data_IF_228449694149
#
_entry.id   IF_228449694149
#
_cell.length_a   1.000
_cell.length_b   1.000
_cell.length_c   1.000
_cell.angle_alpha   90.00
_cell.angle_beta   90.00
_cell.angle_gamma   90.00
#
_symmetry.space_group_name_H-M   'P 1'
#
loop_
_entity.id
_entity.type
_entity.pdbx_description
1 polymer ?
#
# COMPACT_ATOMS: atom_id res chain seq x y z
N UNK A 1 -26.28 -34.13 -82.45
CA UNK A 1 -26.28 -35.34 -81.60
C UNK A 1 -25.44 -36.49 -81.67
N UNK A 2 -24.09 -36.38 -80.45
CA UNK A 2 -24.66 -36.83 -79.52
C UNK A 2 -23.22 -36.80 -78.24
N UNK A 3 -24.00 -36.40 -77.12
CA UNK A 3 -23.33 -36.32 -76.01
C UNK A 3 -22.68 -37.28 -75.29
N UNK A 4 -21.44 -37.50 -74.98
CA UNK A 4 -21.16 -38.72 -73.95
C UNK A 4 -20.81 -37.99 -72.63
N UNK A 5 -21.60 -38.38 -71.30
CA UNK A 5 -21.59 -37.69 -70.11
C UNK A 5 -20.89 -38.16 -69.07
N UNK A 6 -20.38 -37.81 -68.39
CA UNK A 6 -19.65 -38.18 -67.08
C UNK A 6 -19.06 -39.60 -66.17
N UNK A 7 -17.74 -39.20 -65.68
CA UNK A 7 -18.17 -39.92 -64.12
C UNK A 7 -16.94 -39.15 -63.01
N UNK A 8 -17.07 -38.10 -61.65
CA UNK A 8 -16.45 -37.67 -60.97
C UNK A 8 -16.42 -39.21 -59.85
N UNK A 9 -15.32 -38.57 -58.77
CA UNK A 9 -15.09 -37.92 -58.35
C UNK A 9 -13.26 -37.78 -57.51
N UNK A 10 -12.59 -37.21 -56.89
CA UNK A 10 -12.00 -36.96 -56.06
C UNK A 10 -10.07 -36.60 -56.40
N UNK A 11 -9.57 -35.14 -56.31
CA UNK A 11 -8.33 -35.34 -55.65
C UNK A 11 -7.34 -35.53 -56.35
N UNK A 12 -6.36 -34.09 -56.73
CA UNK A 12 -4.79 -33.95 -56.44
C UNK A 12 -4.80 -33.16 -57.81
N UNK A 13 -4.45 -31.53 -57.70
CA UNK A 13 -3.29 -31.00 -57.87
C UNK A 13 -3.08 -31.45 -59.54
N UNK A 14 -3.76 -30.66 -60.51
CA UNK A 14 -3.49 -30.16 -61.76
C UNK A 14 -4.26 -28.67 -62.14
N UNK A 15 -2.72 -27.89 -62.06
CA UNK A 15 -2.96 -26.72 -62.69
C UNK A 15 -3.06 -26.68 -64.48
N UNK A 16 -4.22 -26.86 -64.64
CA UNK A 16 -4.60 -27.11 -66.65
C UNK A 16 -4.59 -25.41 -66.52
N UNK A 17 -3.44 -24.98 -66.82
CA UNK A 17 -3.03 -23.79 -67.96
C UNK A 17 -4.00 -24.18 -69.10
N UNK A 18 -5.31 -23.47 -68.95
CA UNK A 18 -6.25 -23.05 -70.08
C UNK A 18 -5.42 -21.80 -71.04
N UNK A 19 -4.63 -22.19 -71.93
CA UNK A 19 -3.72 -21.87 -73.29
C UNK A 19 -5.40 -21.10 -73.81
N UNK A 20 -6.02 -20.18 -73.74
CA UNK A 20 -6.39 -20.03 -75.18
C UNK A 20 -4.88 -19.32 -75.81
N UNK A 21 -5.38 -19.50 -76.98
CA UNK A 21 -4.33 -18.83 -78.28
C UNK A 21 -4.41 -17.26 -78.38
N UNK A 22 -3.43 -16.80 -77.59
CA UNK A 22 -2.63 -15.51 -78.04
C UNK A 22 -1.64 -15.73 -76.22
N UNK A 23 -0.26 -15.15 -77.12
CA UNK A 23 1.09 -14.78 -76.80
C UNK A 23 1.75 -15.98 -75.94
N UNK A 24 2.47 -17.22 -76.28
CA UNK A 24 3.41 -17.50 -75.40
C UNK A 24 4.24 -16.62 -75.03
N UNK A 25 4.06 -16.76 -73.60
CA UNK A 25 4.84 -15.90 -72.72
C UNK A 25 5.61 -17.31 -71.75
N UNK A 26 6.38 -17.93 -71.82
CA UNK A 26 7.04 -19.00 -71.04
C UNK A 26 7.98 -18.19 -69.64
N UNK A 27 7.29 -18.73 -68.62
CA UNK A 27 7.83 -18.58 -67.07
C UNK A 27 9.07 -18.46 -67.32
N UNK A 28 9.93 -17.81 -67.17
CA UNK A 28 11.55 -17.84 -66.87
C UNK A 28 11.56 -18.22 -65.33
N UNK A 29 11.70 -19.57 -64.99
CA UNK A 29 11.70 -20.04 -63.70
C UNK A 29 12.63 -20.53 -63.13
N UNK A 30 13.86 -19.65 -62.38
CA UNK A 30 15.02 -20.87 -61.98
C UNK A 30 14.71 -21.70 -60.58
N UNK A 31 13.78 -22.43 -60.18
CA UNK A 31 13.59 -22.64 -59.30
C UNK A 31 14.64 -22.89 -58.42
N UNK A 32 14.16 -22.59 -57.09
CA UNK A 32 14.92 -22.35 -55.58
C UNK A 32 14.07 -23.12 -54.76
N UNK A 33 14.85 -24.44 -54.13
CA UNK A 33 13.88 -25.35 -53.25
C UNK A 33 13.53 -24.41 -52.12
N UNK A 34 12.20 -24.65 -52.04
CA UNK A 34 11.32 -23.48 -50.89
C UNK A 34 10.94 -22.18 -51.31
N UNK A 35 11.16 -21.98 -52.73
CA UNK A 35 10.54 -21.04 -53.14
C UNK A 35 9.28 -20.56 -53.90
N UNK A 36 8.39 -19.55 -53.28
CA UNK A 36 6.92 -19.33 -53.67
C UNK A 36 7.01 -18.86 -55.37
N UNK A 37 6.49 -19.80 -56.44
CA UNK A 37 6.51 -19.57 -57.67
C UNK A 37 5.55 -18.63 -57.99
N UNK A 38 6.16 -17.07 -58.30
CA UNK A 38 5.10 -16.47 -58.73
C UNK A 38 5.42 -16.53 -60.29
N UNK A 39 3.94 -16.26 -61.17
CA UNK A 39 3.74 -15.72 -62.90
C UNK A 39 4.75 -14.35 -62.77
N UNK A 40 5.34 -14.83 -63.76
CA UNK A 40 6.49 -13.51 -64.26
C UNK A 40 5.24 -12.89 -65.99
N UNK A 41 4.94 -11.91 -65.59
CA UNK A 41 4.34 -11.59 -66.53
C UNK A 41 4.39 -9.80 -66.72
N UNK A 42 4.57 -9.36 -68.23
CA UNK A 42 4.49 -7.73 -68.48
C UNK A 42 3.02 -7.00 -68.16
N UNK A 43 3.06 -5.87 -67.54
CA UNK A 43 2.19 -5.35 -67.54
C UNK A 43 0.94 -5.28 -68.62
N UNK A 44 1.44 -5.56 -69.99
CA UNK A 44 0.46 -6.07 -71.33
C UNK A 44 -0.26 -7.20 -70.97
N UNK A 45 0.47 -8.10 -70.31
CA UNK A 45 0.15 -9.26 -70.41
C UNK A 45 -0.82 -9.53 -68.79
N UNK A 46 -0.67 -9.10 -67.65
CA UNK A 46 -1.00 -8.96 -66.54
C UNK A 46 -2.94 -8.39 -66.84
N UNK A 47 -2.62 -7.38 -67.79
CA UNK A 47 -3.99 -6.65 -68.21
C UNK A 47 -5.14 -7.50 -68.92
N UNK A 48 -4.51 -8.58 -69.31
CA UNK A 48 -5.13 -9.54 -70.23
C UNK A 48 -6.01 -10.87 -69.67
N UNK A 49 -5.10 -11.05 -68.07
CA UNK A 49 -5.67 -11.49 -66.99
C UNK A 49 -6.98 -11.24 -66.24
N UNK A 50 -8.11 -12.39 -66.73
CA UNK A 50 -9.18 -11.63 -65.99
C UNK A 50 -9.34 -11.39 -64.59
N UNK A 51 -10.42 -10.80 -64.57
CA UNK A 51 -10.58 -9.83 -63.14
C UNK A 51 -10.95 -11.26 -62.03
N UNK A 52 -9.80 -11.10 -60.86
CA UNK A 52 -10.16 -12.33 -60.03
C UNK A 52 -9.85 -11.98 -58.44
N UNK A 53 -10.32 -12.01 -58.04
CA UNK A 53 -9.84 -11.48 -56.37
C UNK A 53 -8.70 -12.76 -55.96
N UNK A 54 -7.20 -12.45 -55.76
CA UNK A 54 -6.02 -12.96 -54.88
C UNK A 54 -5.10 -12.87 -55.71
N UNK A 55 -5.66 -13.02 -57.07
CA UNK A 55 -4.09 -13.03 -57.99
C UNK A 55 -3.02 -12.42 -57.48
N UNK A 56 -1.66 -13.13 -57.57
CA UNK A 56 -0.16 -12.74 -57.43
C UNK A 56 0.66 -13.07 -57.91
N UNK A 57 1.37 -11.98 -58.80
CA UNK A 57 2.44 -12.35 -60.19
C UNK A 57 3.65 -11.12 -59.80
N UNK A 58 4.90 -11.69 -60.50
CA UNK A 58 5.82 -10.61 -60.23
C UNK A 58 5.75 -10.04 -61.91
N UNK A 59 5.67 -8.64 -61.85
CA UNK A 59 5.78 -7.48 -62.87
C UNK A 59 6.85 -7.19 -63.34
N UNK A 60 7.16 -7.93 -64.85
CA UNK A 60 8.63 -7.61 -65.17
C UNK A 60 9.24 -6.06 -65.58
N UNK A 61 8.32 -5.32 -65.96
CA UNK A 61 8.39 -4.04 -66.79
C UNK A 61 8.70 -3.46 -65.42
N UNK A 62 7.32 -3.13 -64.18
CA UNK A 62 7.88 -2.57 -62.85
C UNK A 62 8.80 -3.47 -62.07
N UNK A 63 9.22 -4.56 -62.23
CA UNK A 63 9.86 -5.21 -61.23
C UNK A 63 9.69 -5.56 -59.79
N UNK A 64 8.03 -5.44 -59.67
CA UNK A 64 7.79 -5.79 -58.07
C UNK A 64 6.66 -7.15 -58.26
N UNK A 65 6.07 -7.10 -57.11
CA UNK A 65 5.53 -8.67 -56.97
C UNK A 65 4.15 -7.68 -56.75
N UNK A 66 2.98 -8.17 -57.37
CA UNK A 66 1.57 -7.72 -57.48
C UNK A 66 0.77 -7.95 -56.90
N UNK A 67 -0.43 -7.79 -56.58
CA UNK A 67 -1.50 -8.43 -55.94
C UNK A 67 -2.87 -7.88 -56.77
N UNK A 68 -3.82 -8.98 -57.14
CA UNK A 68 -5.10 -8.21 -58.02
C UNK A 68 -6.20 -8.08 -56.81
N UNK A 69 -6.83 -7.20 -56.40
CA UNK A 69 -8.00 -6.75 -55.46
C UNK A 69 -8.89 -7.55 -55.57
N UNK A 70 -10.17 -7.49 -55.20
CA UNK A 70 -11.68 -7.31 -55.14
C UNK A 70 -11.88 -7.31 -56.16
N UNK A 71 -12.11 -5.70 -56.71
CA UNK A 71 -12.49 -5.27 -57.84
C UNK A 71 -11.61 -4.77 -58.94
N UNK A 72 -10.47 -5.74 -59.38
CA UNK A 72 -9.87 -5.98 -60.15
C UNK A 72 -8.79 -5.11 -60.77
N UNK A 73 -7.89 -3.94 -59.43
CA UNK A 73 -7.10 -3.48 -59.05
C UNK A 73 -5.99 -4.25 -59.20
N UNK A 74 -4.71 -3.55 -59.64
CA UNK A 74 -3.50 -4.53 -59.09
C UNK A 74 -2.82 -3.74 -58.46
N UNK A 75 -2.03 -4.20 -57.38
CA UNK A 75 -1.11 -3.23 -56.64
C UNK A 75 -0.06 -3.98 -56.18
N UNK A 76 1.39 -2.96 -55.87
CA UNK A 76 2.34 -3.21 -55.96
C UNK A 76 2.23 -3.61 -54.02
N UNK A 77 3.09 -5.06 -53.88
CA UNK A 77 3.38 -5.69 -52.72
C UNK A 77 4.63 -5.04 -51.82
N UNK A 78 4.49 -3.69 -51.88
CA UNK A 78 6.16 -2.94 -51.41
C UNK A 78 6.09 -3.25 -50.12
N UNK A 79 6.92 -3.08 -49.15
CA UNK A 79 7.06 -3.32 -48.00
C UNK A 79 6.27 -3.49 -47.01
N UNK A 80 6.37 -4.88 -46.29
CA UNK A 80 5.19 -5.16 -45.93
C UNK A 80 4.29 -4.29 -44.64
N UNK A 81 3.35 -3.20 -44.89
CA UNK A 81 3.21 -2.43 -44.03
C UNK A 81 1.89 -3.20 -43.98
N UNK A 82 1.44 -3.41 -42.85
CA UNK A 82 0.04 -4.13 -42.51
C UNK A 82 -0.98 -2.55 -42.68
N UNK A 83 -1.61 -2.07 -43.19
CA UNK A 83 -1.96 -0.60 -43.24
C UNK A 83 -3.75 -0.76 -43.74
N UNK A 84 -4.16 0.03 -42.38
CA UNK A 84 -5.75 -0.15 -42.67
C UNK A 84 -6.35 0.78 -43.97
N UNK A 85 -7.56 0.91 -44.56
CA UNK A 85 -7.99 1.71 -45.23
C UNK A 85 -7.94 2.85 -45.65
N UNK A 86 -7.96 3.93 -44.37
CA UNK A 86 -7.45 4.81 -44.63
C UNK A 86 -5.78 5.32 -44.80
N UNK A 87 -5.44 4.54 -44.42
CA UNK A 87 -3.96 4.73 -44.03
C UNK A 87 -3.38 5.21 -42.65
N UNK A 88 -4.38 5.17 -41.78
CA UNK A 88 -3.92 5.78 -40.56
C UNK A 88 -3.40 5.28 -39.42
N UNK A 89 -3.82 3.60 -39.65
CA UNK A 89 -3.47 2.49 -38.64
C UNK A 89 -2.77 1.85 -39.31
N UNK A 90 -1.29 1.63 -38.91
CA UNK A 90 -0.13 0.52 -39.70
C UNK A 90 0.65 0.02 -39.17
N UNK A 91 0.97 -1.07 -38.94
CA UNK A 91 2.49 -1.91 -38.95
C UNK A 91 3.50 -1.47 -39.52
N UNK A 92 4.74 -1.18 -39.02
CA UNK A 92 6.17 -0.62 -39.99
C UNK A 92 6.55 -1.50 -39.30
N UNK A 93 8.42 -1.42 -39.82
CA UNK A 93 9.41 -2.07 -39.15
C UNK A 93 10.31 -0.61 -40.36
N UNK A 94 10.94 0.35 -39.27
CA UNK A 94 12.07 0.37 -39.73
C UNK A 94 11.68 2.41 -40.41
N UNK A 95 11.54 3.28 -40.42
CA UNK A 95 11.62 5.00 -41.35
C UNK A 95 13.12 5.29 -41.44
N UNK A 96 14.07 4.75 -41.21
CA UNK A 96 15.21 5.12 -41.61
C UNK A 96 16.15 3.79 -41.89
N UNK A 97 17.15 3.82 -41.96
CA UNK A 97 18.38 2.86 -42.81
C UNK A 97 18.52 2.04 -41.58
N UNK A 98 18.62 2.79 -40.73
CA UNK A 98 19.26 2.14 -38.98
C UNK A 98 18.64 2.14 -38.25
N UNK A 99 17.15 2.72 -38.21
CA UNK A 99 15.89 2.55 -36.91
C UNK A 99 15.80 1.39 -37.09
N UNK A 100 16.30 0.19 -35.95
CA UNK A 100 15.97 -1.19 -35.56
C UNK A 100 14.91 -1.39 -34.99
N UNK A 101 13.45 -0.75 -35.78
CA UNK A 101 12.57 -0.67 -34.60
C UNK A 101 11.29 -1.25 -35.88
N UNK A 102 10.44 -1.69 -34.81
CA UNK A 102 9.11 -1.96 -35.35
C UNK A 102 7.97 -1.47 -34.71
N UNK A 103 7.23 -0.66 -35.43
CA UNK A 103 6.17 0.01 -34.85
C UNK A 103 4.75 -0.46 -35.27
N UNK A 104 3.77 -0.25 -34.11
CA UNK A 104 2.34 -0.13 -34.42
C UNK A 104 1.72 1.21 -34.33
N UNK A 105 1.01 2.03 -35.16
CA UNK A 105 0.83 3.28 -35.69
C UNK A 105 -0.86 3.12 -35.69
N UNK A 106 -1.65 3.93 -34.92
CA UNK A 106 -2.81 4.12 -34.89
C UNK A 106 -3.61 5.52 -34.87
N UNK A 107 -4.33 5.81 -35.79
CA UNK A 107 -4.80 7.43 -36.50
C UNK A 107 -3.34 8.09 -36.30
N UNK A 108 -2.56 7.84 -37.27
CA UNK A 108 -1.04 8.27 -37.22
C UNK A 108 -0.14 8.85 -35.98
N UNK A 109 -0.34 7.86 -34.76
CA UNK A 109 0.40 8.25 -33.68
C UNK A 109 0.76 7.15 -33.38
N UNK A 110 2.29 6.89 -33.15
CA UNK A 110 2.59 5.32 -32.71
C UNK A 110 2.31 4.80 -31.32
N UNK A 111 1.62 4.08 -31.64
CA UNK A 111 0.66 3.68 -30.39
C UNK A 111 1.80 2.39 -29.66
N UNK A 112 2.75 1.89 -30.39
CA UNK A 112 3.33 1.16 -29.65
C UNK A 112 5.02 1.11 -30.54
N UNK A 113 6.13 1.56 -30.17
CA UNK A 113 7.31 1.18 -30.23
C UNK A 113 8.10 0.37 -30.17
N UNK A 114 8.72 -1.13 -30.84
CA UNK A 114 9.52 -1.88 -30.54
C UNK A 114 11.25 -1.76 -30.55
N UNK A 115 11.97 -1.25 -30.15
CA UNK A 115 13.11 -0.85 -30.86
C UNK A 115 14.47 -1.82 -29.91
N UNK A 116 15.46 -2.33 -30.84
CA UNK A 116 16.75 -3.00 -29.84
C UNK A 116 17.73 -1.87 -29.60
N UNK A 117 17.56 -1.31 -28.02
CA UNK A 117 18.62 -0.41 -27.12
C UNK A 117 19.74 -1.87 -27.11
N UNK A 118 20.95 -1.69 -26.88
CA UNK A 118 22.34 -2.24 -27.02
C UNK A 118 21.96 -3.31 -26.11
N UNK A 119 21.33 -3.74 -25.19
CA UNK A 119 21.10 -4.73 -24.31
C UNK A 119 19.48 -5.12 -24.24
N UNK A 120 19.54 -6.35 -25.02
CA UNK A 120 18.10 -6.96 -25.27
C UNK A 120 16.77 -6.41 -25.08
N UNK A 121 15.96 -6.27 -26.21
CA UNK A 121 13.76 -6.40 -26.10
C UNK A 121 13.30 -5.69 -24.56
N UNK A 122 12.24 -4.58 -25.87
CA UNK A 122 11.47 -4.19 -24.95
C UNK A 122 11.58 -2.71 -24.40
N UNK A 123 12.02 -1.55 -25.61
CA UNK A 123 11.82 -0.13 -24.88
C UNK A 123 10.52 0.71 -25.71
N UNK A 124 9.72 0.76 -24.90
CA UNK A 124 8.36 1.47 -25.26
C UNK A 124 9.28 3.16 -25.49
N UNK A 125 9.49 3.92 -26.36
CA UNK A 125 9.60 5.22 -26.69
C UNK A 125 8.56 5.70 -26.98
N UNK A 126 7.35 6.64 -26.65
CA UNK A 126 6.64 7.68 -26.53
C UNK A 126 8.14 8.82 -26.47
N UNK A 127 7.91 9.73 -27.69
CA UNK A 127 9.41 10.03 -27.82
C UNK A 127 9.63 11.64 -27.18
N UNK A 128 10.03 11.40 -25.88
CA UNK A 128 10.43 12.15 -24.73
C UNK A 128 11.28 11.55 -23.60
N UNK A 129 12.42 11.63 -23.70
CA UNK A 129 13.54 11.29 -21.98
C UNK A 129 13.68 9.86 -21.27
N UNK A 130 14.61 9.46 -20.61
CA UNK A 130 15.48 9.30 -19.65
C UNK A 130 14.63 7.81 -19.05
N UNK A 131 14.12 7.17 -19.30
CA UNK A 131 13.34 5.71 -18.56
C UNK A 131 12.40 5.06 -18.51
N UNK A 132 11.48 6.40 -18.66
CA UNK A 132 9.72 6.25 -18.35
C UNK A 132 9.30 5.11 -18.88
N UNK A 133 7.87 4.67 -18.69
CA UNK A 133 7.44 3.34 -19.22
C UNK A 133 6.09 4.07 -18.56
N UNK A 134 5.42 4.05 -20.04
CA UNK A 134 4.31 4.80 -20.03
C UNK A 134 3.36 3.94 -20.86
N UNK A 135 1.70 3.26 -20.33
CA UNK A 135 1.52 2.54 -20.93
C UNK A 135 -0.21 2.87 -20.65
N UNK A 136 -1.40 3.51 -21.64
CA UNK A 136 -2.41 3.32 -21.44
C UNK A 136 -2.76 4.60 -22.63
N UNK A 137 -4.55 5.18 -22.16
CA UNK A 137 -4.84 6.48 -22.95
C UNK A 137 -4.56 7.29 -22.19
N UNK A 138 -3.91 8.28 -22.34
CA UNK A 138 -3.30 9.81 -21.47
C UNK A 138 -2.84 9.82 -20.41
N UNK A 139 -2.04 8.67 -20.50
CA UNK A 139 -0.67 8.66 -19.44
C UNK A 139 0.23 9.79 -19.98
N UNK A 140 0.72 10.36 -19.00
CA UNK A 140 1.81 11.13 -18.83
C UNK A 140 2.03 12.39 -19.94
N UNK A 141 0.38 13.21 -20.13
CA UNK A 141 0.49 14.04 -20.90
C UNK A 141 0.81 15.33 -21.16
N UNK A 142 1.27 15.62 -19.62
CA UNK A 142 2.62 17.03 -19.37
C UNK A 142 4.13 16.52 -18.99
N UNK A 143 4.52 15.24 -19.89
CA UNK A 143 5.96 14.94 -19.30
C UNK A 143 7.04 15.92 -20.19
N UNK A 144 7.81 16.61 -19.02
CA UNK A 144 8.85 17.53 -19.90
C UNK A 144 10.43 16.69 -19.90
N UNK A 145 11.14 17.32 -20.46
CA UNK A 145 12.48 16.93 -20.40
C UNK A 145 13.61 16.41 -19.27
N UNK A 146 12.75 16.70 -18.08
CA UNK A 146 13.23 16.16 -17.03
C UNK A 146 12.95 15.19 -16.11
N UNK A 147 11.66 14.66 -16.45
CA UNK A 147 10.86 13.86 -15.90
C UNK A 147 11.63 12.24 -16.27
N UNK A 148 11.71 12.01 -15.37
CA UNK A 148 12.72 10.22 -15.59
C UNK A 148 12.59 9.18 -14.56
N UNK A 149 13.02 8.30 -15.09
CA UNK A 149 12.62 6.64 -14.76
C UNK A 149 11.26 6.79 -13.91
N UNK A 150 9.69 7.13 -14.81
CA UNK A 150 8.97 6.85 -14.39
C UNK A 150 8.03 5.72 -14.97
N UNK A 151 7.19 4.92 -13.98
CA UNK A 151 6.10 3.70 -14.50
C UNK A 151 4.79 4.23 -14.49
N UNK A 152 3.74 4.57 -15.67
CA UNK A 152 2.92 4.86 -15.62
C UNK A 152 1.51 4.14 -16.55
N UNK A 153 1.28 2.77 -16.17
CA UNK A 153 0.42 2.07 -16.75
C UNK A 153 -1.27 2.27 -16.15
N UNK A 154 -2.13 2.25 -17.47
CA UNK A 154 -3.10 2.49 -17.16
C UNK A 154 -4.29 3.66 -17.21
N UNK A 155 -5.46 4.06 -17.39
CA UNK A 155 -6.16 4.59 -18.28
C UNK A 155 -6.06 6.22 -17.45
N UNK A 156 -5.48 7.25 -18.15
CA UNK A 156 -5.55 8.55 -17.43
C UNK A 156 -4.04 8.46 -15.90
N UNK A 157 -3.26 7.49 -16.09
CA UNK A 157 -2.55 7.26 -15.00
C UNK A 157 -1.07 8.44 -15.18
N UNK A 158 -0.95 9.23 -13.78
CA UNK A 158 -0.04 10.43 -14.03
C UNK A 158 -0.22 11.47 -15.00
N UNK A 159 -1.15 11.50 -15.30
CA UNK A 159 -1.73 12.20 -16.83
C UNK A 159 -1.41 13.82 -16.64
N UNK A 160 -1.15 14.23 -15.41
CA UNK A 160 -0.47 15.69 -15.67
C UNK A 160 1.04 15.71 -14.78
N UNK A 161 1.87 14.52 -15.20
CA UNK A 161 3.67 14.30 -14.60
C UNK A 161 4.01 15.70 -15.31
N UNK A 162 4.71 16.18 -14.79
CA UNK A 162 5.31 17.21 -15.60
C UNK A 162 6.79 16.83 -15.34
N UNK A 163 7.68 17.44 -14.27
CA UNK A 163 9.08 17.23 -13.71
C UNK A 163 8.99 16.18 -12.77
N UNK A 164 8.28 15.50 -12.23
CA UNK A 164 8.58 14.08 -11.67
C UNK A 164 9.12 13.31 -12.24
N UNK A 165 10.29 12.15 -10.75
CA UNK A 165 10.99 11.89 -11.18
C UNK A 165 10.76 10.19 -10.16
N UNK A 166 10.88 9.29 -11.45
CA UNK A 166 11.00 7.70 -10.17
C UNK A 166 9.75 7.56 -9.82
N UNK A 167 8.72 8.04 -10.32
CA UNK A 167 6.96 7.56 -9.70
C UNK A 167 6.82 5.92 -10.55
N UNK A 168 5.92 5.06 -9.97
CA UNK A 168 5.23 4.02 -9.62
C UNK A 168 3.66 4.55 -10.08
N UNK A 169 3.09 4.03 -11.36
CA UNK A 169 2.00 4.64 -11.32
C UNK A 169 0.86 3.39 -11.89
N UNK A 170 0.19 2.44 -11.03
CA UNK A 170 -0.52 1.41 -11.99
C UNK A 170 -2.19 1.54 -11.65
N UNK A 171 -2.83 1.48 -12.75
CA UNK A 171 -4.50 1.24 -12.54
C UNK A 171 -4.76 2.67 -13.19
N UNK A 172 -6.13 3.18 -13.09
CA UNK A 172 -7.11 4.16 -13.91
C UNK A 172 -7.26 5.46 -12.77
N UNK A 173 -6.43 6.53 -13.71
CA UNK A 173 -6.52 7.53 -12.49
C UNK A 173 -5.31 7.59 -11.60
N UNK A 174 -4.77 6.79 -11.19
CA UNK A 174 -3.41 6.07 -10.51
C UNK A 174 -2.36 7.59 -10.56
N UNK A 175 -2.70 8.35 -9.87
CA UNK A 175 -1.17 9.60 -9.55
C UNK A 175 -1.50 10.59 -10.52
N UNK A 176 -3.06 10.39 -10.91
CA UNK A 176 -3.35 11.29 -12.10
C UNK A 176 -2.95 12.85 -12.16
N UNK A 177 -2.92 13.60 -10.76
CA UNK A 177 -2.71 15.27 -10.98
C UNK A 177 -1.17 15.50 -10.29
N UNK A 178 -0.18 14.64 -10.28
CA UNK A 178 0.95 14.92 -9.70
C UNK A 178 1.59 15.16 -11.09
N UNK A 179 2.37 16.78 -10.18
CA UNK A 179 3.07 17.41 -11.71
C UNK A 179 4.52 17.51 -11.56
N UNK A 180 4.95 17.47 -10.01
CA UNK A 180 6.31 17.25 -10.10
C UNK A 180 6.44 16.74 -8.63
N UNK A 181 5.75 15.79 -8.34
CA UNK A 181 6.41 14.39 -7.11
C UNK A 181 7.35 14.09 -7.64
N UNK A 182 8.11 13.13 -6.52
CA UNK A 182 9.11 12.21 -7.14
C UNK A 182 9.17 10.52 -6.43
N UNK A 183 9.25 9.68 -6.71
CA UNK A 183 9.47 8.42 -5.56
C UNK A 183 8.21 8.02 -5.10
N UNK A 184 7.05 8.10 -6.12
CA UNK A 184 5.86 7.83 -5.07
C UNK A 184 5.43 6.22 -5.87
N UNK A 185 4.85 5.47 -5.18
CA UNK A 185 4.51 3.70 -6.02
C UNK A 185 2.83 4.28 -5.38
N UNK A 186 1.96 4.08 -6.52
CA UNK A 186 0.49 4.15 -6.76
C UNK A 186 0.04 3.19 -7.01
N UNK A 187 -0.79 2.06 -6.41
CA UNK A 187 -1.30 1.50 -7.11
C UNK A 187 -2.85 1.20 -7.33
N UNK A 188 -3.54 1.39 -8.24
CA UNK A 188 -5.08 1.73 -7.77
C UNK A 188 -5.96 2.30 -8.71
N UNK A 189 -7.68 2.11 -8.78
CA UNK A 189 -8.22 2.83 -9.00
C UNK A 189 -8.49 4.19 -8.53
N UNK A 190 -8.25 5.64 -9.09
CA UNK A 190 -8.70 6.92 -8.91
C UNK A 190 -8.14 7.47 -7.43
N UNK A 191 -6.22 6.47 -7.09
CA UNK A 191 -5.83 7.00 -6.24
C UNK A 191 -4.80 8.28 -6.24
N UNK A 192 -4.65 9.27 -5.67
CA UNK A 192 -4.15 10.17 -5.93
C UNK A 192 -4.23 11.13 -6.76
N UNK A 193 -5.86 11.30 -6.61
CA UNK A 193 -6.02 12.20 -7.83
C UNK A 193 -6.28 13.94 -8.11
N UNK A 194 -5.49 14.49 -6.49
CA UNK A 194 -5.46 15.49 -5.62
C UNK A 194 -5.62 17.19 -6.95
N UNK A 195 -6.27 18.01 -6.87
CA UNK A 195 -6.19 19.16 -7.71
C UNK A 195 -5.06 20.34 -7.21
N UNK A 196 -4.28 20.30 -7.84
CA UNK A 196 -2.81 21.34 -7.56
C UNK A 196 -1.93 20.98 -6.48
N UNK A 197 -1.50 19.26 -6.70
CA UNK A 197 -0.75 19.12 -5.46
C UNK A 197 1.25 19.03 -6.11
N UNK A 198 1.81 19.70 -5.69
CA UNK A 198 2.99 20.42 -6.07
C UNK A 198 3.98 19.80 -4.86
N UNK A 199 3.67 18.58 -3.93
CA UNK A 199 4.98 18.01 -3.40
C UNK A 199 4.29 16.71 -2.82
N UNK A 200 4.38 15.75 -3.81
CA UNK A 200 3.72 14.47 -3.21
C UNK A 200 5.32 13.53 -3.06
N UNK A 201 6.34 13.28 -2.47
CA UNK A 201 7.68 12.62 -2.23
C UNK A 201 7.60 11.20 -1.12
N UNK A 202 8.31 10.18 -2.29
CA UNK A 202 8.55 9.04 -1.20
C UNK A 202 7.50 8.51 -0.49
N UNK A 203 5.87 8.22 -1.22
CA UNK A 203 4.66 7.43 -0.98
C UNK A 203 4.48 6.53 -1.39
N UNK A 204 3.95 5.43 -0.64
CA UNK A 204 3.33 4.39 -1.16
C UNK A 204 2.35 4.21 -0.92
N UNK A 205 1.24 4.18 -2.22
CA UNK A 205 -0.97 4.10 -1.93
C UNK A 205 -1.12 3.01 -2.83
N UNK A 206 -1.75 2.05 -2.00
CA UNK A 206 -2.36 0.73 -2.40
C UNK A 206 -3.95 1.01 -2.71
N UNK A 207 -4.71 0.71 -3.44
CA UNK A 207 -6.01 0.58 -3.07
C UNK A 207 -7.16 1.43 -4.37
N UNK A 208 -8.37 1.44 -3.63
CA UNK A 208 -9.14 2.30 -4.81
C UNK A 208 -9.55 3.47 -4.20
N UNK A 209 -9.73 4.97 -4.62
CA UNK A 209 -10.49 6.21 -4.27
C UNK A 209 -9.56 6.60 -2.80
N UNK A 210 -8.50 6.68 -3.36
CA UNK A 210 -7.29 6.93 -2.03
C UNK A 210 -6.58 7.84 -2.52
N UNK A 211 -6.87 9.02 -0.79
CA UNK A 211 -6.25 10.27 -0.70
C UNK A 211 -6.56 11.23 -2.03
N UNK A 212 -7.52 12.17 -1.32
CA UNK A 212 -7.97 13.11 -2.16
C UNK A 212 -8.06 14.65 -1.63
N UNK A 213 -8.25 15.92 -1.96
CA UNK A 213 -8.43 16.75 -1.39
C UNK A 213 -7.36 17.11 -0.03
N UNK A 214 -5.93 16.44 0.03
CA UNK A 214 -5.34 16.64 0.58
C UNK A 214 -4.38 18.38 0.73
N UNK A 215 -4.57 18.97 -0.62
CA UNK A 215 -3.34 20.21 -0.70
C UNK A 215 -2.16 19.61 -0.95
N UNK A 216 -1.08 20.82 -1.16
CA UNK A 216 0.02 20.59 -0.85
C UNK A 216 0.90 19.67 0.22
N UNK A 217 1.42 18.42 0.09
CA UNK A 217 2.38 17.80 0.89
C UNK A 217 2.17 16.69 1.37
N UNK A 218 2.32 15.20 0.93
CA UNK A 218 2.27 13.92 1.17
C UNK A 218 3.74 13.62 1.09
N UNK A 219 4.60 13.23 2.30
CA UNK A 219 5.79 12.69 2.48
C UNK A 219 6.08 11.43 3.30
N UNK A 220 6.61 10.41 2.47
CA UNK A 220 6.88 8.95 3.41
C UNK A 220 5.98 8.23 3.83
N UNK A 221 4.88 8.80 3.44
CA UNK A 221 3.09 7.73 4.11
C UNK A 221 3.37 6.48 3.23
N UNK A 222 2.95 5.57 3.99
CA UNK A 222 2.47 4.19 3.33
C UNK A 222 0.71 4.32 3.67
N UNK A 223 0.08 3.93 2.57
CA UNK A 223 -1.19 3.88 2.57
C UNK A 223 -1.69 2.99 1.76
N UNK A 224 -3.09 1.85 2.45
CA UNK A 224 -3.29 0.84 2.01
C UNK A 224 -4.30 0.66 2.35
N UNK A 225 -5.50 0.62 1.24
CA UNK A 225 -7.10 0.88 1.66
C UNK A 225 -8.28 0.83 0.42
N UNK A 226 -9.10 1.17 1.23
CA UNK A 226 -10.48 1.63 0.37
C UNK A 226 -10.57 2.87 1.63
N UNK A 227 -10.67 4.09 0.18
CA UNK A 227 -11.48 5.35 0.88
C UNK A 227 -10.96 6.12 2.52
N UNK A 228 -9.48 5.60 2.54
CA UNK A 228 -8.75 5.89 3.71
C UNK A 228 -8.11 7.46 2.91
N UNK A 229 -7.54 8.38 4.04
CA UNK A 229 -7.31 9.35 3.99
C UNK A 229 -7.71 10.96 3.13
N UNK A 230 -9.21 10.85 3.14
CA UNK A 230 -9.51 11.78 2.20
C UNK A 230 -9.66 13.11 3.19
N UNK A 231 -8.72 14.15 2.97
CA UNK A 231 -8.66 15.69 3.50
C UNK A 231 -7.34 15.05 4.29
N UNK A 232 -6.25 14.78 4.40
CA UNK A 232 -5.07 14.96 5.60
C UNK A 232 -4.67 16.15 4.48
N UNK A 233 -5.41 17.31 4.69
CA UNK A 233 -5.18 18.60 4.53
C UNK A 233 -3.50 18.83 5.22
N UNK A 234 -3.05 19.95 4.11
CA UNK A 234 -1.47 20.80 5.27
C UNK A 234 -1.94 21.71 5.32
N UNK A 235 -1.86 22.31 6.03
CA UNK A 235 -1.95 23.92 6.31
C UNK A 235 -0.76 24.12 5.29
N UNK A 236 -0.17 25.54 4.84
CA UNK A 236 0.95 26.22 4.05
C UNK A 236 2.50 25.63 5.07
N UNK A 237 2.40 25.40 6.28
CA UNK A 237 3.29 24.94 7.26
C UNK A 237 3.22 23.73 7.90
N UNK A 238 2.87 22.83 7.37
CA UNK A 238 2.86 21.22 8.02
C UNK A 238 2.09 20.55 6.94
N UNK A 239 3.09 19.50 6.54
CA UNK A 239 3.14 18.14 5.50
C UNK A 239 2.53 16.96 6.62
N UNK A 240 1.74 16.33 5.78
CA UNK A 240 1.45 15.02 6.99
C UNK A 240 2.52 13.84 5.78
N UNK A 241 3.42 13.17 7.11
CA UNK A 241 4.53 13.07 6.96
C UNK A 241 5.21 11.49 7.86
N UNK A 242 5.17 10.97 7.29
CA UNK A 242 5.99 9.30 7.97
C UNK A 242 4.99 8.52 8.71
N UNK A 243 3.73 8.64 8.17
CA UNK A 243 2.55 7.60 9.02
C UNK A 243 2.15 6.13 7.58
N UNK A 244 1.80 5.45 8.69
CA UNK A 244 1.98 4.00 7.82
C UNK A 244 0.25 4.12 8.09
N UNK A 245 -0.90 3.59 7.32
CA UNK A 245 -2.18 3.88 7.38
C UNK A 245 -2.58 2.71 6.23
N UNK A 246 -3.03 1.65 7.15
CA UNK A 246 -3.81 0.48 6.53
C UNK A 246 -5.44 0.33 6.94
N UNK A 247 -6.35 -0.03 6.42
CA UNK A 247 -7.65 -0.20 6.80
C UNK A 247 -8.54 0.60 6.04
N UNK A 248 -9.93 0.46 6.30
CA UNK A 248 -10.89 1.62 5.54
C UNK A 248 -11.50 2.86 6.33
N UNK A 249 -11.16 3.80 6.07
CA UNK A 249 -12.10 4.78 6.79
C UNK A 249 -10.55 5.38 8.03
N UNK A 250 -9.52 4.21 7.68
CA UNK A 250 -8.57 4.53 8.87
C UNK A 250 -8.19 6.07 8.63
N UNK A 251 -7.54 6.65 9.75
CA UNK A 251 -6.90 8.47 9.52
C UNK A 251 -7.91 9.07 9.21
N UNK A 252 -8.78 9.09 8.61
CA UNK A 252 -10.31 10.29 8.07
C UNK A 252 -9.63 11.45 8.29
N UNK A 253 -10.01 12.29 7.47
CA UNK A 253 -9.49 14.34 8.14
C UNK A 253 -8.84 14.17 8.93
N UNK A 254 -7.37 13.97 9.11
CA UNK A 254 -6.24 14.17 9.46
C UNK A 254 -5.04 14.98 9.26
N UNK A 255 -5.43 16.54 9.48
CA UNK A 255 -4.88 17.34 9.49
C UNK A 255 -3.22 17.53 9.89
N UNK A 256 -2.39 17.29 9.34
CA UNK A 256 -1.28 17.74 9.52
C UNK A 256 -0.66 16.82 10.30
N UNK A 257 -0.89 15.29 10.15
CA UNK A 257 -0.41 14.04 10.88
C UNK A 257 0.53 13.24 10.41
N UNK A 258 2.04 13.06 11.63
CA UNK A 258 3.20 12.92 11.80
C UNK A 258 3.19 11.87 12.38
N UNK A 259 3.93 10.85 11.90
CA UNK A 259 4.61 9.68 12.32
C UNK A 259 3.69 9.08 13.14
N UNK A 260 2.62 8.54 12.68
CA UNK A 260 1.42 7.90 12.91
C UNK A 260 1.27 6.41 12.75
N UNK A 261 1.11 5.58 13.13
CA UNK A 261 0.68 3.79 12.69
C UNK A 261 -1.11 3.77 12.80
N UNK A 262 -1.84 3.91 11.68
CA UNK A 262 -3.20 3.25 11.69
C UNK A 262 -3.56 2.70 10.86
N UNK A 263 -3.92 1.28 11.95
CA UNK A 263 -4.29 -0.05 11.37
C UNK A 263 -5.35 -0.34 11.65
N UNK A 264 -6.58 -0.53 10.71
CA UNK A 264 -8.11 -1.10 11.32
C UNK A 264 -9.08 -0.30 10.87
N UNK A 265 -9.99 -0.69 10.94
CA UNK A 265 -11.12 0.22 10.03
C UNK A 265 -11.70 1.34 10.82
N UNK A 266 -11.90 2.54 10.16
CA UNK A 266 -13.34 3.69 11.15
C UNK A 266 -12.39 4.42 12.36
N UNK A 267 -11.17 4.33 12.34
CA UNK A 267 -10.46 5.66 12.77
C UNK A 267 -11.16 6.74 12.41
N UNK A 268 -11.94 7.27 12.96
CA UNK A 268 -12.33 8.70 12.52
C UNK A 268 -11.57 9.49 12.77
N UNK A 269 -10.73 10.93 13.04
CA UNK A 269 -10.48 12.17 13.15
C UNK A 269 -11.57 12.72 13.52
N UNK A 270 -12.01 13.81 14.53
CA UNK A 270 -13.10 14.31 14.52
C UNK A 270 -12.48 15.87 14.56
N UNK A 271 -12.97 16.18 13.25
CA UNK A 271 -12.79 17.99 13.00
C UNK A 271 -12.73 18.74 14.23
N UNK A 272 -11.53 19.18 13.98
CA UNK A 272 -11.54 20.05 15.49
C UNK A 272 -9.93 20.69 15.17
N UNK A 273 -10.16 21.42 13.90
CA UNK A 273 -9.09 22.49 13.93
C UNK A 273 -9.13 23.63 15.11
N UNK A 274 -7.97 23.40 15.64
CA UNK A 274 -7.90 25.17 16.21
C UNK A 274 -6.60 25.53 15.28
N UNK A 275 -6.96 26.85 14.86
CA UNK A 275 -5.90 27.38 14.44
C UNK A 275 -4.57 27.32 15.33
N UNK A 276 -3.18 26.83 14.66
CA UNK A 276 -1.86 27.18 15.70
C UNK A 276 -1.82 25.69 16.16
N UNK A 277 -0.88 24.72 15.35
CA UNK A 277 0.16 23.54 16.08
C UNK A 277 -0.41 21.95 16.38
N UNK A 278 0.30 21.38 15.02
CA UNK A 278 1.11 20.16 15.11
C UNK A 278 -0.33 19.01 15.19
N UNK A 279 -0.87 18.59 13.88
CA UNK A 279 -2.08 17.25 14.34
C UNK A 279 -0.97 16.10 14.83
N UNK A 280 -2.45 14.62 14.77
CA UNK A 280 -2.10 13.82 15.47
C UNK A 280 -0.59 13.24 15.52
N UNK A 281 0.28 13.26 16.53
CA UNK A 281 2.11 12.93 16.40
C UNK A 281 2.79 11.77 17.20
N UNK A 282 2.82 11.13 16.52
CA UNK A 282 3.51 9.77 17.09
C UNK A 282 3.04 8.39 17.69
N UNK A 283 1.37 8.56 17.03
CA UNK A 283 0.22 7.48 17.94
C UNK A 283 0.43 5.83 16.95
N UNK A 284 -0.04 5.33 17.68
CA UNK A 284 -0.08 3.91 16.97
C UNK A 284 -1.68 3.68 17.51
N UNK A 285 -2.65 3.47 16.94
CA UNK A 285 -3.46 2.78 16.68
C UNK A 285 -3.66 1.87 16.00
N UNK A 286 -3.90 0.66 16.74
CA UNK A 286 -3.88 -0.91 15.79
C UNK A 286 -5.60 -1.17 16.29
N UNK A 287 -6.40 -1.75 15.75
CA UNK A 287 -8.09 -2.11 15.58
C UNK A 287 -9.09 -1.27 15.58
N UNK A 288 -10.09 -1.56 15.54
CA UNK A 288 -11.76 -0.89 15.04
C UNK A 288 -12.11 0.36 16.06
N UNK A 289 -12.31 1.26 15.67
CA UNK A 289 -11.93 2.62 16.44
C UNK A 289 -11.21 3.03 17.69
N UNK A 290 -9.94 2.35 17.39
CA UNK A 290 -8.49 2.97 18.11
C UNK A 290 -8.26 4.29 17.80
N UNK A 291 -8.01 5.17 19.37
CA UNK A 291 -7.89 6.73 18.79
C UNK A 291 -8.90 7.65 18.10
N UNK A 292 -10.48 7.21 18.16
CA UNK A 292 -11.24 7.81 17.39
C UNK A 292 -11.71 9.31 17.45
N UNK A 293 -10.95 9.34 18.90
CA UNK A 293 -11.21 11.13 18.84
C UNK A 293 -10.25 11.64 19.54
N UNK A 294 -8.75 11.05 19.53
CA UNK A 294 -8.14 11.13 19.93
C UNK A 294 -6.77 12.52 20.07
N UNK A 295 -7.02 13.54 20.35
CA UNK A 295 -6.27 14.76 19.76
C UNK A 295 -4.73 14.60 20.74
N UNK A 296 -4.35 13.58 21.82
CA UNK A 296 -3.09 13.30 22.51
C UNK A 296 -2.63 12.87 21.47
N UNK A 297 -1.07 13.10 21.52
CA UNK A 297 0.50 12.61 20.86
C UNK A 297 1.07 11.62 22.19
N UNK A 298 1.50 10.89 21.30
CA UNK A 298 2.41 9.63 21.79
C UNK A 298 1.85 8.69 22.31
N UNK A 299 0.91 8.31 21.80
CA UNK A 299 -0.53 7.30 22.64
C UNK A 299 -0.30 5.36 21.97
N UNK A 300 -0.04 4.49 22.57
CA UNK A 300 -0.11 3.09 21.97
C UNK A 300 -1.67 3.17 22.45
N UNK A 301 -2.27 2.40 21.14
CA UNK A 301 -3.95 2.03 21.40
C UNK A 301 -3.86 0.51 20.40
N UNK A 302 -4.09 -0.31 21.21
CA UNK A 302 -3.85 -1.74 20.42
C UNK A 302 -5.13 -2.64 21.17
N UNK A 303 -6.19 -2.79 20.32
CA UNK A 303 -7.27 -3.20 20.82
C UNK A 303 -8.52 -2.29 20.06
N UNK A 304 -9.87 -3.55 19.74
CA UNK A 304 -11.36 -2.47 19.31
C UNK A 304 -11.66 -1.46 20.52
N UNK A 305 -11.85 -0.26 20.04
CA UNK A 305 -12.61 0.70 21.05
C UNK A 305 -10.98 1.20 22.29
N UNK A 306 -9.82 0.97 21.91
CA UNK A 306 -8.89 1.28 23.22
C UNK A 306 -8.35 3.04 22.87
N UNK A 307 -8.41 3.72 23.42
CA UNK A 307 -8.44 4.96 23.96
C UNK A 307 -9.49 5.65 22.63
N UNK A 308 -10.79 5.31 22.74
CA UNK A 308 -11.76 5.99 22.07
C UNK A 308 -11.83 7.11 22.24
N UNK A 309 -12.35 7.53 22.92
CA UNK A 309 -12.57 9.04 23.49
C UNK A 309 -11.60 9.79 24.51
N UNK A 310 -9.83 9.70 23.85
CA UNK A 310 -9.15 10.32 24.52
C UNK A 310 -9.21 12.26 23.98
N UNK A 311 -9.24 13.11 24.57
CA UNK A 311 -9.35 14.53 24.18
C UNK A 311 -8.47 15.13 24.33
N UNK A 312 -7.24 15.04 25.32
CA UNK A 312 -6.54 15.64 25.71
C UNK A 312 -4.69 14.71 26.23
N UNK A 313 -5.08 13.58 26.11
CA UNK A 313 -4.19 12.72 27.03
C UNK A 313 -3.22 12.36 26.53
N UNK A 314 -1.79 12.50 27.27
CA UNK A 314 -0.28 12.32 26.20
C UNK A 314 0.19 11.39 26.97
N UNK A 315 1.13 10.57 26.10
CA UNK A 315 2.24 9.47 26.25
C UNK A 315 1.12 8.18 27.16
N UNK A 316 -0.13 7.83 26.89
CA UNK A 316 -0.81 6.71 27.17
C UNK A 316 -0.76 5.30 26.44
N UNK A 317 -0.38 4.07 26.92
CA UNK A 317 -0.33 2.82 26.74
C UNK A 317 -1.59 2.07 27.13
N UNK A 318 -2.62 1.92 26.19
CA UNK A 318 -3.78 1.13 26.19
C UNK A 318 -3.64 -0.42 25.08
N UNK A 319 -3.89 -1.09 25.73
CA UNK A 319 -3.44 -2.51 24.90
C UNK A 319 -4.30 -3.34 25.33
N UNK A 320 -5.82 -3.73 24.44
CA UNK A 320 -6.52 -4.48 24.93
C UNK A 320 -8.19 -3.91 24.23
N UNK A 321 -9.31 -4.73 23.96
CA UNK A 321 -10.23 -3.77 23.86
C UNK A 321 -11.08 -3.40 24.76
N UNK A 322 -11.76 -1.63 24.35
CA UNK A 322 -11.67 -0.86 25.43
C UNK A 322 -10.86 -0.25 26.46
N UNK A 323 -9.17 -0.75 26.30
CA UNK A 323 -8.25 -0.38 27.85
C UNK A 323 -8.38 1.42 27.25
N UNK A 324 -8.55 1.98 28.74
CA UNK A 324 -8.69 3.46 28.65
C UNK A 324 -9.55 4.24 27.55
N UNK A 325 -10.91 3.73 27.14
CA UNK A 325 -12.02 3.78 26.17
C UNK A 325 -12.58 5.25 26.77
N UNK A 326 -12.50 5.97 27.88
CA UNK A 326 -12.61 6.96 28.06
C UNK A 326 -11.76 7.62 28.94
N UNK A 327 -10.62 8.71 28.12
CA UNK A 327 -9.81 8.66 28.87
C UNK A 327 -9.64 10.77 28.24
N UNK A 328 -10.39 11.35 29.40
CA UNK A 328 -10.40 12.84 28.93
C UNK A 328 -9.19 13.85 28.61
N UNK A 329 -8.19 13.37 29.90
CA UNK A 329 -7.38 14.20 29.96
C UNK A 329 -6.39 13.66 30.70
N UNK A 330 -6.47 12.34 30.72
CA UNK A 330 -5.41 11.55 31.53
C UNK A 330 -4.18 11.27 31.02
N UNK A 331 -2.48 11.43 31.68
CA UNK A 331 -1.70 11.50 31.06
C UNK A 331 -0.62 10.55 31.86
N UNK A 332 0.34 9.81 30.33
CA UNK A 332 1.15 8.66 31.03
C UNK A 332 0.59 7.49 31.64
N UNK A 333 -0.82 6.85 31.73
CA UNK A 333 -1.28 5.75 32.35
C UNK A 333 -0.76 4.96 30.93
N UNK A 334 -0.81 3.23 31.87
CA UNK A 334 -0.46 2.07 31.26
C UNK A 334 -1.70 1.06 31.68
N UNK A 335 -2.78 0.93 30.51
CA UNK A 335 -3.70 0.39 30.52
C UNK A 335 -3.41 -1.33 29.54
N UNK A 336 -2.89 -2.21 30.13
CA UNK A 336 -2.78 -3.38 29.83
C UNK A 336 -3.99 -4.85 29.80
N UNK A 337 -4.77 -5.29 29.23
CA UNK A 337 -6.27 -5.97 29.22
C UNK A 337 -7.38 -5.70 29.11
N UNK A 338 -8.34 -6.19 28.61
CA UNK A 338 -9.57 -6.00 27.92
C UNK A 338 -10.44 -5.17 29.13
N UNK A 339 -10.99 -3.75 28.90
CA UNK A 339 -11.73 -3.02 29.94
C UNK A 339 -10.55 -2.59 30.97
N UNK A 340 -9.61 -2.42 30.92
CA UNK A 340 -8.59 -1.79 31.99
C UNK A 340 -8.54 0.07 32.27
N UNK A 341 -8.91 0.23 32.83
CA UNK A 341 -8.79 1.86 33.46
C UNK A 341 -9.89 2.50 32.37
N UNK A 342 -11.27 1.43 32.09
CA UNK A 342 -12.09 2.01 30.57
C UNK A 342 -12.78 3.57 31.16
N UNK A 343 -13.20 3.70 32.20
CA UNK A 343 -13.66 5.08 32.62
C UNK A 343 -12.68 5.95 33.55
N UNK A 344 -11.60 5.43 33.52
CA UNK A 344 -10.18 6.08 34.62
C UNK A 344 -9.78 7.44 33.94
N UNK A 345 -9.24 8.73 34.30
CA UNK A 345 -9.32 10.15 33.84
C UNK A 345 -8.40 10.44 34.73
N UNK A 346 -7.51 9.73 35.74
CA UNK A 346 -6.87 9.68 36.35
C UNK A 346 -5.03 9.49 35.26
N UNK A 347 -3.90 9.92 36.29
CA UNK A 347 -2.83 9.90 35.64
C UNK A 347 -1.72 9.45 36.04
N UNK A 348 -1.02 9.02 35.55
CA UNK A 348 0.29 8.11 35.58
C UNK A 348 -0.18 6.90 36.55
N UNK A 349 -1.12 6.07 36.16
CA UNK A 349 -1.48 5.36 36.19
C UNK A 349 -1.16 3.53 36.01
N UNK A 350 -0.96 2.33 36.67
CA UNK A 350 -0.84 1.48 36.02
C UNK A 350 -1.63 0.26 36.40
N UNK A 351 -2.44 0.03 35.20
CA UNK A 351 -3.43 -1.11 35.35
C UNK A 351 -3.57 -2.46 34.23
N UNK A 352 -3.13 -3.68 34.81
CA UNK A 352 -2.74 -4.94 33.89
C UNK A 352 -3.59 -5.55 34.32
N UNK A 353 -4.96 -6.15 33.78
CA UNK A 353 -5.36 -7.29 34.43
C UNK A 353 -6.82 -7.36 33.11
N UNK A 354 -8.16 -8.00 33.14
CA UNK A 354 -9.19 -7.48 32.32
C UNK A 354 -9.93 -7.10 33.65
N UNK A 355 -10.56 -6.14 33.03
CA UNK A 355 -11.27 -4.94 33.96
C UNK A 355 -10.74 -4.46 34.94
N UNK A 356 -9.39 -4.23 34.97
CA UNK A 356 -8.73 -3.90 36.30
C UNK A 356 -8.74 -2.17 36.14
N UNK A 357 -9.25 -1.66 37.65
CA UNK A 357 -9.27 -0.35 37.84
C UNK A 357 -10.62 0.48 36.75
N UNK A 358 -11.56 -0.70 36.52
CA UNK A 358 -12.70 -0.18 35.32
C UNK A 358 -13.22 1.11 35.69
N UNK A 359 -13.78 1.52 36.57
CA UNK A 359 -13.76 2.97 37.11
C UNK A 359 -12.69 3.80 37.83
N UNK A 360 -11.79 3.53 38.27
CA UNK A 360 -10.59 4.36 38.65
C UNK A 360 -10.30 5.59 38.47
N UNK A 361 -10.12 6.81 39.31
CA UNK A 361 -9.97 7.59 38.81
C UNK A 361 -8.74 8.53 39.77
N UNK A 362 -8.37 7.57 40.37
CA UNK A 362 -6.69 8.36 40.99
C UNK A 362 -5.90 8.52 40.52
N UNK A 363 -4.84 9.14 40.66
CA UNK A 363 -3.37 8.83 39.62
C UNK A 363 -2.54 8.20 40.88
N UNK A 364 -0.99 8.42 40.05
CA UNK A 364 -0.03 7.50 40.63
C UNK A 364 -0.07 5.95 41.28
N UNK A 365 -1.00 5.14 40.55
CA UNK A 365 -1.42 4.11 41.26
C UNK A 365 -1.47 2.53 40.41
N UNK A 366 -0.92 1.53 40.98
CA UNK A 366 -0.36 0.50 40.52
C UNK A 366 -1.87 -1.07 40.76
N UNK A 367 -2.23 -0.89 39.99
CA UNK A 367 -3.59 -2.00 39.88
C UNK A 367 -3.60 -3.04 38.83
N UNK A 368 -3.34 -4.29 39.46
CA UNK A 368 -2.80 -5.66 38.96
C UNK A 368 -3.72 -6.98 39.38
N UNK A 369 -4.09 -7.11 38.39
CA UNK A 369 -5.10 -8.38 38.04
C UNK A 369 -6.29 -8.43 38.26
N UNK A 370 -7.04 -9.87 37.64
CA UNK A 370 -8.74 -9.35 37.14
C UNK A 370 -9.50 -8.71 38.03
N UNK A 371 -9.77 -7.37 37.92
CA UNK A 371 -10.83 -6.48 38.65
C UNK A 371 -10.12 -5.98 39.67
N UNK A 372 -8.83 -5.65 39.81
CA UNK A 372 -8.11 -5.06 41.05
C UNK A 372 -8.84 -3.81 40.94
N UNK A 373 -8.93 -3.83 41.64
CA UNK A 373 -8.97 -1.75 41.92
C UNK A 373 -10.07 -1.11 41.00
N UNK A 374 -11.54 -1.79 40.98
CA UNK A 374 -12.54 -2.01 40.35
C UNK A 374 -13.41 -0.46 41.02
N UNK A 375 -13.26 -0.95 42.40
CA UNK A 375 -13.98 0.03 43.41
C UNK A 375 -12.14 0.79 44.40
N UNK A 376 -11.47 0.89 43.75
CA UNK A 376 -10.73 1.47 44.52
C UNK A 376 -10.58 2.98 44.65
N UNK A 377 -10.48 3.73 45.31
CA UNK A 377 -10.45 5.44 45.17
C UNK A 377 -9.11 6.57 45.98
N UNK A 378 -9.16 7.44 45.79
CA UNK A 378 -7.98 8.22 46.26
C UNK A 378 -7.05 7.85 44.78
N UNK A 379 -5.46 8.42 45.52
CA UNK A 379 -4.30 8.38 44.91
C UNK A 379 -3.38 7.25 45.14
N UNK A 380 -1.76 7.31 44.70
CA UNK A 380 -1.02 6.47 45.56
C UNK A 380 -1.48 5.43 45.95
N UNK A 381 -2.18 4.40 45.22
CA UNK A 381 -2.53 2.82 45.94
C UNK A 381 -1.78 1.70 45.11
N UNK A 382 -1.58 0.73 45.84
CA UNK A 382 -1.18 -0.64 45.46
C UNK A 382 -2.33 -1.36 45.51
N UNK A 383 -2.91 -1.90 44.36
CA UNK A 383 -4.09 -3.15 44.30
C UNK A 383 -3.51 -4.24 43.88
N UNK A 384 -2.56 -5.32 44.35
CA UNK A 384 -2.92 -6.85 43.66
C UNK A 384 -4.32 -7.76 44.17
N UNK A 385 -5.01 -7.93 42.97
CA UNK A 385 -6.12 -8.58 43.00
C UNK A 385 -6.62 -9.67 41.89
N UNK A 386 -7.38 -10.64 41.78
CA UNK A 386 -8.14 -11.33 41.06
C UNK A 386 -9.66 -10.99 40.96
N UNK A 387 -10.36 -10.03 41.69
CA UNK A 387 -11.35 -9.73 42.25
C UNK A 387 -11.77 -8.75 42.68
N UNK A 388 -12.64 -7.28 42.52
CA UNK A 388 -13.02 -6.46 42.89
C UNK A 388 -13.27 -6.53 44.34
N UNK A 389 -13.47 -7.38 45.26
CA UNK A 389 -13.45 -7.22 46.44
C UNK A 389 -12.78 -7.14 47.66
N UNK A 390 -11.14 -7.76 47.21
CA UNK A 390 -10.28 -8.33 47.95
C UNK A 390 -9.15 -8.15 47.39
N UNK A 391 -8.33 -7.12 47.62
CA UNK A 391 -6.53 -7.40 47.17
C UNK A 391 -6.22 -8.87 48.02
N UNK A 392 -4.93 -9.44 47.33
CA UNK A 392 -4.34 -10.03 48.32
C UNK A 392 -2.73 -8.71 48.76
N UNK A 393 -2.81 -8.08 47.62
CA UNK A 393 -1.02 -7.16 48.30
C UNK A 393 -2.27 -5.88 48.43
N UNK A 394 -2.24 -5.14 49.07
CA UNK A 394 -2.84 -3.29 48.99
C UNK A 394 -2.07 -2.41 49.47
N UNK A 395 -1.72 -1.14 49.36
CA UNK A 395 -1.09 -0.38 50.30
C UNK A 395 -1.20 1.42 49.80
N UNK A 396 -0.90 1.86 50.36
CA UNK A 396 -0.99 3.64 49.97
C UNK A 396 0.96 3.80 50.25
N UNK A 397 1.68 4.61 48.38
CA UNK A 397 2.63 4.71 48.72
C UNK A 397 2.94 6.08 49.55
N UNK A 398 1.60 7.22 50.03
CA UNK A 398 2.15 8.19 50.75
C UNK A 398 2.42 7.83 51.97
N UNK A 399 1.49 6.39 52.61
CA UNK A 399 2.22 6.41 53.93
C UNK A 399 3.31 5.10 54.25
N UNK A 400 4.18 4.57 52.76
CA UNK A 400 4.56 3.85 52.99
C UNK A 400 3.68 2.53 53.46
N UNK A 401 2.30 2.71 53.04
CA UNK A 401 2.05 1.19 54.06
C UNK A 401 1.68 0.11 52.57
N UNK A 402 2.27 -1.09 53.40
CA UNK A 402 1.69 -2.22 52.64
C UNK A 402 0.70 -3.12 53.72
N UNK A 403 -0.52 -3.85 52.85
CA UNK A 403 -1.31 -4.84 53.46
C UNK A 403 -0.83 -6.10 52.93
N UNK A 404 -1.06 -7.28 52.74
CA UNK A 404 -1.05 -8.76 52.60
C UNK A 404 -2.09 -9.37 52.98
N UNK A 405 -3.12 -9.29 53.18
CA UNK A 405 -4.45 -9.48 53.01
C UNK A 405 -4.46 -11.61 52.56
N UNK A 406 -3.96 -11.85 53.89
CA UNK A 406 -3.93 -13.53 54.33
C UNK A 406 -2.79 -13.61 55.01
N UNK A 407 -2.64 -15.08 55.96
CA UNK A 407 -1.61 -15.43 57.00
C UNK A 407 0.38 -15.46 56.09
N UNK A 408 0.89 -14.66 55.83
CA UNK A 408 2.76 -14.33 55.59
C UNK A 408 3.13 -15.83 55.97
N UNK A 409 2.79 -16.70 54.80
CA UNK A 409 3.83 -17.71 55.02
C UNK A 409 5.38 -17.72 54.95
N UNK A 410 6.01 -17.41 56.23
CA UNK A 410 7.45 -17.16 56.23
C UNK A 410 8.00 -18.74 56.08
N UNK A 411 9.05 -19.03 55.59
CA UNK A 411 9.65 -20.12 55.82
C UNK A 411 10.91 -20.23 56.83
N UNK A 412 10.93 -20.51 58.19
CA UNK A 412 11.90 -20.28 59.19
C UNK A 412 13.30 -20.61 58.96
N UNK A 413 14.28 -19.57 59.22
CA UNK A 413 15.60 -20.09 59.09
C UNK A 413 16.16 -20.87 60.26
N UNK A 414 17.56 -21.19 60.06
CA UNK A 414 18.04 -21.74 61.25
C UNK A 414 19.12 -20.90 61.74
N UNK A 415 20.07 -20.06 60.72
CA UNK A 415 20.18 -18.80 61.41
C UNK A 415 20.14 -17.34 60.53
N UNK A 416 20.28 -16.53 61.51
CA UNK A 416 19.70 -15.05 60.97
C UNK A 416 21.24 -14.71 59.60
N UNK A 417 21.31 -14.08 59.13
CA UNK A 417 22.10 -13.27 57.70
C UNK A 417 22.96 -12.82 58.72
N UNK A 418 24.54 -12.85 58.30
CA UNK A 418 25.39 -12.63 59.12
C UNK A 418 25.21 -10.82 58.85
N UNK A 419 24.52 -10.50 58.01
CA UNK A 419 24.68 -8.58 58.29
C UNK A 419 22.84 -8.55 58.18
N UNK A 420 21.80 -8.15 58.87
CA UNK A 420 20.43 -8.56 58.83
C UNK A 420 19.92 -6.61 58.37
N UNK A 421 19.93 -6.09 57.54
CA UNK A 421 19.23 -5.09 57.37
C UNK A 421 17.94 -4.62 57.73
N UNK A 422 18.06 -3.48 58.52
CA UNK A 422 17.39 -2.50 59.29
C UNK A 422 15.84 -2.33 58.24
N UNK A 423 14.54 -3.03 59.19
CA UNK A 423 13.29 -3.14 58.73
C UNK A 423 13.45 -4.38 57.95
N UNK A 424 14.23 -5.49 58.61
CA UNK A 424 13.82 -6.87 57.38
C UNK A 424 13.03 -7.79 58.48
N UNK A 425 11.75 -8.65 58.25
CA UNK A 425 11.39 -9.11 59.13
C UNK A 425 11.82 -10.95 58.76
N UNK A 426 11.75 -11.64 59.80
CA UNK A 426 12.49 -12.79 59.78
C UNK A 426 11.55 -14.23 60.56
N UNK A 427 11.20 -15.21 59.91
CA UNK A 427 11.05 -16.08 60.58
C UNK A 427 12.17 -17.15 61.83
N UNK A 428 12.52 -17.06 63.01
CA UNK A 428 13.44 -17.94 63.54
C UNK A 428 12.85 -19.69 63.67
N UNK A 429 13.55 -20.63 63.28
CA UNK A 429 13.05 -22.17 63.62
C UNK A 429 12.86 -22.21 64.69
N UNK A 430 13.03 -21.56 65.58
CA UNK A 430 13.60 -21.69 66.88
C UNK A 430 14.32 -22.83 67.87
N UNK A 431 15.58 -22.89 66.79
CA UNK A 431 16.79 -23.51 67.29
C UNK A 431 17.70 -23.05 68.61
N UNK A 432 17.18 -21.67 68.33
CA UNK A 432 18.31 -20.30 69.14
C UNK A 432 16.91 -20.21 70.31
N UNK A 433 15.35 -20.39 70.77
CA UNK A 433 14.65 -19.67 71.49
C UNK A 433 14.22 -21.26 72.81
N UNK A 434 15.03 -22.44 72.41
CA UNK A 434 14.15 -23.55 73.35
C UNK A 434 12.89 -23.96 72.31
N UNK A 435 13.22 -23.79 71.29
CA UNK A 435 12.33 -24.69 70.14
C UNK A 435 11.11 -24.00 70.03
N UNK A 436 10.82 -22.70 70.12
CA UNK A 436 9.80 -21.92 70.05
C UNK A 436 9.87 -21.11 68.26
N UNK A 437 9.52 -21.49 67.19
CA UNK A 437 9.64 -20.59 66.09
C UNK A 437 9.40 -18.76 66.55
N UNK A 438 9.85 -18.24 65.90
CA UNK A 438 10.02 -17.01 66.68
C UNK A 438 9.64 -15.81 65.61
N UNK A 439 9.05 -14.75 65.64
CA UNK A 439 9.23 -13.65 65.02
C UNK A 439 10.16 -12.62 64.83
N UNK A 440 11.21 -12.05 64.21
CA UNK A 440 12.00 -11.43 64.81
C UNK A 440 12.43 -10.20 63.63
N UNK A 441 11.63 -9.21 64.05
CA UNK A 441 12.09 -7.53 63.62
C UNK A 441 13.29 -6.99 63.74
N UNK A 442 14.09 -6.35 62.87
CA UNK A 442 15.30 -6.03 63.21
C UNK A 442 14.84 -4.73 63.40
N UNK A 443 15.11 -3.67 63.49
CA UNK A 443 15.46 -2.24 63.71
C UNK A 443 16.38 -1.70 64.53
N UNK A 444 16.67 -0.37 63.44
CA UNK A 444 18.26 0.21 63.97
C UNK A 444 19.59 -0.46 64.25
N UNK A 445 19.45 -1.89 63.78
CA UNK A 445 20.93 -2.58 63.82
C UNK A 445 20.58 -3.44 65.50
N UNK A 446 20.12 -3.56 65.84
CA UNK A 446 19.50 -4.29 66.92
C UNK A 446 18.60 -5.03 66.83
N UNK A 447 18.93 -6.29 67.48
CA UNK A 447 17.99 -7.35 67.62
C UNK A 447 16.88 -7.20 68.50
N UNK A 448 15.32 -7.26 68.52
CA UNK A 448 14.83 -6.76 69.71
C UNK A 448 13.77 -7.89 69.44
N UNK A 449 13.83 -8.54 70.69
CA UNK A 449 12.63 -9.42 70.36
C UNK A 449 11.29 -8.71 70.89
N UNK A 450 10.57 -8.75 70.04
CA UNK A 450 8.93 -8.61 70.48
C UNK A 450 8.36 -9.26 70.15
N UNK A 451 7.61 -10.24 71.14
CA UNK A 451 6.51 -10.55 71.37
C UNK A 451 5.48 -10.33 70.77
N UNK A 452 5.01 -10.50 69.59
CA UNK A 452 3.21 -9.76 69.33
C UNK A 452 1.73 -9.92 69.43
#
# INVERSE_FOLDING_TARGET
MYTLKFCTPFQSIFFLLLISCALVAQPDTKVVPGGLILPRLTTLQRNALPAGQGQTIYNTDQKSIQYQDAMGGWHNLTNASIVDLDGDTYVTSELLPDEDVVRLVVSGTDALTLSKNGQGLLAYKTGTQNGNILLGAGVGGALSPVATDNIAIGDESSRDISTGLENISLGTEALASNTVGEKNIVIGHHSMTDYNSTFYNENIVIGHHLVENTGDGLLKNVIIGHNVATNLSTSPFGLADRNVIIGEGSLKNAVNARQNVAIGGSMQDVNGTLFGGSGPLGNIGIGAYALNAGKGQYNIAIGGNALQLNESGNGNVAIGGEALQVNLAGVQNTAIGSGALNQGSGSYNVAIGFSTGLSYSGNNSVLIGREAGSSAVGDNVLHIANNASRSLISGKFDSDEVTIDNVVKLIPRTTPPSNPVSGTIYMDDGSNTGGTPTLRVYINGSVGWKNL
#
